data_IF_639725795920
#
_entry.id   IF_639725795920
#
_cell.length_a   1.000
_cell.length_b   1.000
_cell.length_c   1.000
_cell.angle_alpha   90.00
_cell.angle_beta   90.00
_cell.angle_gamma   90.00
#
_symmetry.space_group_name_H-M   'P 1'
#
loop_
_entity.id
_entity.type
_entity.pdbx_description
1 polymer ?
#
# COMPACT_ATOMS: atom_id res chain seq x y z
N UNK A 1 -53.52 23.01 -41.12
CA UNK A 1 -52.80 22.60 -39.62
C UNK A 1 -51.08 22.71 -40.43
N UNK A 2 -50.51 23.57 -39.91
CA UNK A 2 -49.71 24.00 -40.94
C UNK A 2 -48.69 23.28 -40.93
N UNK A 3 -47.61 23.16 -42.45
CA UNK A 3 -46.29 22.20 -41.98
C UNK A 3 -45.51 22.01 -41.19
N UNK A 4 -45.23 23.80 -40.70
CA UNK A 4 -44.06 23.96 -39.56
C UNK A 4 -44.58 23.29 -38.09
N UNK A 5 -45.70 22.95 -38.16
CA UNK A 5 -46.25 22.31 -36.50
C UNK A 5 -45.69 21.11 -36.72
N UNK A 6 -45.80 20.33 -37.86
CA UNK A 6 -45.54 19.08 -37.96
C UNK A 6 -44.48 18.71 -37.98
N UNK A 7 -43.34 19.24 -37.96
CA UNK A 7 -41.93 19.74 -37.99
C UNK A 7 -41.58 19.67 -36.44
N UNK A 8 -41.75 20.73 -35.83
CA UNK A 8 -41.94 20.60 -34.39
C UNK A 8 -42.24 19.59 -33.19
N UNK A 9 -43.10 19.17 -34.03
CA UNK A 9 -43.75 17.99 -32.90
C UNK A 9 -43.08 16.97 -32.77
N UNK A 10 -42.56 16.38 -34.39
CA UNK A 10 -41.40 15.49 -34.78
C UNK A 10 -39.93 15.38 -33.95
N UNK A 11 -39.37 16.98 -33.99
CA UNK A 11 -38.72 17.27 -33.30
C UNK A 11 -38.27 17.02 -32.12
N UNK A 12 -39.36 17.48 -31.45
CA UNK A 12 -39.67 17.03 -29.79
C UNK A 12 -39.43 16.17 -29.46
N UNK A 13 -40.53 14.68 -30.39
CA UNK A 13 -40.69 13.54 -29.53
C UNK A 13 -39.41 12.84 -30.33
N UNK A 14 -38.22 13.40 -31.44
CA UNK A 14 -37.05 12.65 -31.11
C UNK A 14 -36.19 13.12 -30.14
N UNK A 15 -36.34 14.42 -29.57
CA UNK A 15 -35.59 14.89 -28.24
C UNK A 15 -35.74 13.92 -27.33
N UNK A 16 -37.55 13.48 -26.58
CA UNK A 16 -37.76 13.19 -25.49
C UNK A 16 -37.34 11.86 -25.83
N UNK A 17 -37.51 10.93 -26.77
CA UNK A 17 -36.85 9.73 -26.82
C UNK A 17 -35.52 9.77 -26.77
N UNK A 18 -34.62 10.76 -27.06
CA UNK A 18 -33.21 10.48 -26.90
C UNK A 18 -32.60 10.93 -25.15
N UNK A 19 -33.50 12.09 -24.48
CA UNK A 19 -33.51 11.77 -23.13
C UNK A 19 -34.07 10.83 -22.31
N UNK A 20 -34.99 9.89 -22.81
CA UNK A 20 -35.42 8.54 -21.95
C UNK A 20 -34.55 7.60 -22.03
N UNK A 21 -33.47 7.60 -22.55
CA UNK A 21 -32.78 7.13 -23.00
C UNK A 21 -31.41 7.48 -22.15
N UNK A 22 -31.82 7.72 -20.68
CA UNK A 22 -30.79 8.12 -19.57
C UNK A 22 -30.33 6.33 -19.22
N UNK A 23 -29.06 6.71 -18.46
CA UNK A 23 -27.93 5.79 -18.82
C UNK A 23 -27.88 4.43 -18.06
N UNK A 24 -29.25 3.57 -19.40
CA UNK A 24 -28.97 2.05 -18.43
C UNK A 24 -28.27 0.87 -19.28
N UNK A 25 -27.45 1.89 -20.39
CA UNK A 25 -26.08 1.38 -21.04
C UNK A 25 -25.01 1.74 -20.30
N UNK A 26 -24.79 2.44 -18.77
CA UNK A 26 -24.05 2.22 -17.92
C UNK A 26 -24.16 1.50 -17.10
N UNK A 27 -24.79 0.43 -16.75
CA UNK A 27 -24.76 -0.18 -15.94
C UNK A 27 -24.62 -1.82 -16.35
N UNK A 28 -23.14 -2.02 -16.54
CA UNK A 28 -22.75 -3.07 -17.48
C UNK A 28 -20.99 -3.21 -16.85
N UNK A 29 -20.64 -2.98 -15.69
CA UNK A 29 -19.99 -3.88 -15.12
C UNK A 29 -20.67 -4.60 -13.62
N UNK A 30 -21.05 -5.88 -14.33
CA UNK A 30 -22.04 -6.56 -13.74
C UNK A 30 -21.21 -7.57 -12.50
N UNK A 31 -19.52 -7.25 -12.29
CA UNK A 31 -18.91 -7.65 -11.04
C UNK A 31 -18.53 -6.16 -10.38
N UNK A 32 -18.58 -6.06 -8.80
CA UNK A 32 -17.81 -4.85 -8.05
C UNK A 32 -16.58 -4.74 -8.39
N UNK A 33 -15.75 -6.22 -8.34
CA UNK A 33 -14.67 -6.48 -8.03
C UNK A 33 -13.60 -6.29 -9.20
N UNK A 34 -12.51 -5.33 -9.02
CA UNK A 34 -11.67 -4.98 -9.80
C UNK A 34 -10.71 -6.10 -9.43
N UNK A 35 -9.69 -6.80 -10.51
CA UNK A 35 -8.66 -7.83 -10.20
C UNK A 35 -7.30 -6.92 -9.81
N UNK A 36 -6.59 -7.33 -8.89
CA UNK A 36 -5.42 -6.85 -9.00
C UNK A 36 -4.11 -7.57 -9.49
N UNK A 37 -3.96 -8.30 -8.75
CA UNK A 37 -3.20 -9.19 -9.16
C UNK A 37 -3.40 -10.88 -8.66
N UNK A 38 -2.59 -12.30 -9.21
CA UNK A 38 -2.89 -13.47 -8.86
C UNK A 38 -1.58 -14.12 -8.70
N UNK A 39 -1.24 -14.96 -7.84
CA UNK A 39 0.04 -16.14 -7.85
C UNK A 39 -0.47 -17.73 -7.89
N UNK A 40 -0.24 -18.55 -7.53
CA UNK A 40 -0.68 -19.69 -7.43
C UNK A 40 -1.67 -20.07 -6.54
N UNK A 41 -1.50 -19.45 -5.54
CA UNK A 41 -2.56 -19.59 -3.86
C UNK A 41 -3.44 -18.39 -4.30
N UNK A 42 -3.49 -17.28 -4.07
CA UNK A 42 -3.93 -16.27 -4.26
C UNK A 42 -4.81 -15.20 -5.71
N UNK A 43 -6.04 -14.66 -5.50
CA UNK A 43 -6.29 -14.03 -6.36
C UNK A 43 -6.70 -12.91 -5.72
N UNK A 44 -6.25 -11.67 -5.74
CA UNK A 44 -6.52 -10.25 -4.96
C UNK A 44 -7.39 -9.25 -5.81
N UNK A 45 -8.40 -8.78 -5.61
CA UNK A 45 -9.25 -8.16 -5.93
C UNK A 45 -9.91 -6.91 -4.91
N UNK A 46 -10.45 -5.54 -5.53
CA UNK A 46 -11.29 -4.61 -4.43
C UNK A 46 -12.09 -4.35 -5.61
N UNK A 47 -13.33 -3.58 -4.67
CA UNK A 47 -14.53 -2.80 -5.06
C UNK A 47 -14.30 -1.73 -5.11
N UNK A 48 -13.90 -0.84 -6.14
CA UNK A 48 -13.70 0.30 -6.20
C UNK A 48 -14.40 1.49 -5.75
N UNK A 49 -16.09 1.02 -5.95
CA UNK A 49 -17.81 1.52 -5.81
C UNK A 49 -18.00 1.45 -4.02
N UNK A 50 -16.89 0.99 -3.17
CA UNK A 50 -16.73 0.59 -1.95
C UNK A 50 -16.22 2.07 -1.09
N UNK A 51 -15.43 2.74 -1.69
CA UNK A 51 -14.04 2.98 -1.09
C UNK A 51 -14.43 4.09 -0.77
N UNK A 52 -14.90 4.51 0.65
CA UNK A 52 -15.44 6.15 1.20
C UNK A 52 -14.28 6.23 1.91
N UNK A 53 -14.17 7.75 1.92
CA UNK A 53 -13.42 8.42 2.94
C UNK A 53 -14.63 8.82 4.33
N UNK A 54 -13.98 8.15 5.73
CA UNK A 54 -14.78 8.26 6.74
C UNK A 54 -14.35 9.69 7.62
N UNK A 55 -12.92 9.93 7.55
CA UNK A 55 -12.52 11.12 7.86
C UNK A 55 -11.45 12.07 7.20
N UNK A 56 -11.27 13.09 7.70
CA UNK A 56 -10.66 14.34 6.75
C UNK A 56 -10.14 15.28 7.82
N UNK A 57 -9.07 15.73 7.58
CA UNK A 57 -8.80 17.29 8.33
C UNK A 57 -8.50 17.95 6.89
N UNK A 58 -8.93 19.40 7.27
CA UNK A 58 -8.76 20.82 6.70
C UNK A 58 -7.36 20.86 7.03
N UNK A 59 -6.62 20.64 5.89
CA UNK A 59 -5.20 21.88 5.90
C UNK A 59 -5.23 23.43 6.75
N UNK A 60 -4.43 23.89 7.31
CA UNK A 60 -4.16 25.29 7.95
C UNK A 60 -4.36 25.99 7.09
N UNK A 61 -3.22 25.76 5.93
CA UNK A 61 -2.96 26.91 5.01
C UNK A 61 -3.69 26.76 3.72
N UNK A 62 -4.03 25.59 2.65
CA UNK A 62 -4.81 25.34 1.54
C UNK A 62 -5.87 25.72 1.82
N UNK A 63 -6.54 24.94 2.88
CA UNK A 63 -8.10 24.66 3.05
C UNK A 63 -8.59 23.63 2.27
N UNK A 64 -7.65 22.59 2.03
CA UNK A 64 -8.15 21.78 1.21
C UNK A 64 -7.84 20.48 2.62
N UNK A 65 -9.43 19.48 2.18
CA UNK A 65 -9.58 18.28 3.09
C UNK A 65 -8.55 17.41 2.81
N UNK A 66 -7.85 16.61 3.35
CA UNK A 66 -7.13 15.15 3.45
C UNK A 66 -7.73 14.70 3.87
N UNK A 67 -7.86 12.95 2.87
CA UNK A 67 -8.16 12.02 3.57
C UNK A 67 -7.62 11.47 4.95
N UNK A 68 -7.94 10.85 5.99
CA UNK A 68 -7.14 10.51 7.25
C UNK A 68 -7.66 9.30 7.34
N UNK A 69 -8.98 8.81 7.28
CA UNK A 69 -9.39 7.65 7.68
C UNK A 69 -10.38 6.92 6.47
N UNK A 70 -10.09 5.99 5.63
CA UNK A 70 -10.55 5.27 4.18
C UNK A 70 -11.23 4.16 4.68
N UNK A 71 -12.35 3.40 4.34
CA UNK A 71 -12.80 2.49 4.32
C UNK A 71 -13.02 2.06 2.78
N UNK A 72 -12.79 0.90 2.48
CA UNK A 72 -13.05 -0.71 1.75
C UNK A 72 -13.55 -1.62 1.91
N UNK A 73 -14.16 -2.28 0.78
CA UNK A 73 -14.32 -3.49 0.06
C UNK A 73 -13.06 -4.09 -0.39
N UNK A 74 -12.19 -5.32 0.10
CA UNK A 74 -11.12 -6.30 -0.48
C UNK A 74 -11.94 -7.18 -0.73
N UNK A 75 -11.59 -8.16 -1.81
CA UNK A 75 -11.78 -9.48 -1.71
C UNK A 75 -10.33 -10.55 -2.57
N UNK A 76 -10.01 -12.03 -1.48
CA UNK A 76 -9.24 -12.40 -1.80
C UNK A 76 -9.92 -14.18 -2.11
N UNK A 77 -9.25 -14.75 -3.89
CA UNK A 77 -10.01 -15.68 -4.02
C UNK A 77 -8.77 -16.60 -3.94
N UNK A 78 -9.34 -18.21 -3.33
CA UNK A 78 -8.17 -19.39 -3.05
C UNK A 78 -8.44 -20.48 -3.75
N UNK A 79 -6.81 -20.43 -4.28
CA UNK A 79 -6.57 -21.88 -5.13
C UNK A 79 -7.47 -22.66 -3.80
N UNK A 80 -6.76 -24.40 -3.83
CA UNK A 80 -6.77 -25.20 -2.82
C UNK A 80 -5.67 -25.23 -2.12
N UNK A 81 -4.40 -24.94 -2.41
CA UNK A 81 -3.03 -24.37 -1.53
C UNK A 81 -3.08 -23.56 -0.89
N UNK A 82 -4.09 -22.13 -1.91
CA UNK A 82 -4.15 -21.20 -0.98
C UNK A 82 -5.26 -20.92 0.34
N UNK A 83 -6.13 -22.35 0.46
CA UNK A 83 -7.60 -21.87 0.93
C UNK A 83 -6.34 -22.57 2.77
N UNK A 84 -5.88 -23.91 1.72
CA UNK A 84 -5.50 -24.78 2.91
C UNK A 84 -4.27 -23.84 4.04
N UNK A 85 -3.69 -22.94 3.42
CA UNK A 85 -2.18 -22.22 4.19
C UNK A 85 -3.67 -21.02 4.90
N UNK A 86 -4.68 -20.12 4.31
CA UNK A 86 -5.67 -19.80 4.77
C UNK A 86 -5.99 -20.28 6.11
N UNK A 87 -6.92 -21.42 5.91
CA UNK A 87 -7.30 -22.59 7.00
C UNK A 87 -6.16 -22.40 8.09
N UNK A 88 -5.57 -23.19 8.28
CA UNK A 88 -4.23 -22.83 9.15
C UNK A 88 -3.38 -21.62 9.51
N UNK A 89 -3.33 -20.71 8.73
CA UNK A 89 -3.21 -19.26 9.25
C UNK A 89 -4.46 -18.87 10.31
N UNK A 90 -5.32 -19.05 10.23
CA UNK A 90 -6.46 -18.32 10.63
C UNK A 90 -6.65 -19.49 12.33
N UNK A 91 -6.40 -20.74 12.04
CA UNK A 91 -6.38 -21.83 13.09
C UNK A 91 -7.78 -22.23 13.05
N UNK A 92 -8.60 -22.63 11.77
CA UNK A 92 -10.13 -22.39 11.96
C UNK A 92 -10.35 -23.77 11.11
N UNK A 93 -9.52 -24.70 11.11
CA UNK A 93 -9.47 -26.46 10.83
C UNK A 93 -10.83 -27.16 11.29
N UNK A 94 -11.10 -26.54 12.62
CA UNK A 94 -12.10 -27.15 13.58
C UNK A 94 -13.95 -26.83 12.60
N UNK A 95 -13.64 -25.48 11.64
CA UNK A 95 -15.16 -25.25 11.28
C UNK A 95 -14.84 -25.43 9.76
N UNK A 96 -13.89 -25.59 8.73
CA UNK A 96 -13.30 -25.87 7.75
C UNK A 96 -12.57 -27.12 7.53
N UNK A 97 -13.21 -27.72 7.39
CA UNK A 97 -11.91 -29.21 7.58
C UNK A 97 -11.76 -29.65 5.85
N UNK A 98 -12.46 -29.32 5.02
CA UNK A 98 -12.00 -29.00 3.48
C UNK A 98 -11.37 -27.91 2.88
N UNK A 99 -10.40 -28.00 2.49
CA UNK A 99 -9.87 -26.46 1.89
C UNK A 99 -10.38 -26.33 0.91
N UNK A 100 -10.68 -27.68 0.06
CA UNK A 100 -11.47 -27.27 -1.40
C UNK A 100 -13.30 -26.67 -1.15
N UNK A 101 -13.91 -26.26 -0.13
CA UNK A 101 -14.87 -25.85 0.29
C UNK A 101 -14.33 -24.33 0.17
N UNK A 102 -13.77 -23.90 0.74
CA UNK A 102 -13.04 -22.75 1.04
C UNK A 102 -12.40 -21.89 -0.69
N UNK A 103 -13.57 -20.87 -0.47
CA UNK A 103 -13.21 -20.71 -2.47
C UNK A 103 -12.95 -19.20 -2.13
N UNK A 104 -13.49 -18.10 -1.12
CA UNK A 104 -13.15 -16.20 -1.51
C UNK A 104 -13.42 -16.01 -0.23
N UNK A 105 -12.71 -14.81 0.66
CA UNK A 105 -12.91 -14.34 1.19
C UNK A 105 -13.10 -12.89 1.03
N UNK A 106 -14.39 -11.88 1.61
CA UNK A 106 -14.50 -10.52 1.71
C UNK A 106 -14.34 -9.76 2.88
N UNK A 107 -13.37 -9.16 2.92
CA UNK A 107 -12.97 -7.83 3.64
C UNK A 107 -13.58 -6.72 4.04
N UNK A 108 -13.97 -6.34 5.13
CA UNK A 108 -13.46 -4.36 5.35
C UNK A 108 -12.89 -4.22 5.93
N UNK A 109 -12.22 -3.24 5.39
CA UNK A 109 -10.69 -2.38 5.82
C UNK A 109 -11.02 -1.27 6.05
N UNK A 110 -10.14 -0.81 6.59
CA UNK A 110 -9.87 0.70 6.98
C UNK A 110 -8.46 1.14 6.63
N UNK A 111 -7.94 2.21 6.33
CA UNK A 111 -7.07 2.53 5.87
C UNK A 111 -6.61 3.91 6.30
N UNK A 112 -5.57 3.81 7.09
CA UNK A 112 -4.50 5.40 7.59
C UNK A 112 -3.42 5.98 6.44
N UNK A 113 -3.84 6.65 5.65
CA UNK A 113 -2.79 6.92 4.57
C UNK A 113 -1.75 7.58 5.40
N UNK A 114 -1.74 8.17 6.28
CA UNK A 114 -0.38 9.11 7.20
C UNK A 114 0.74 8.39 7.61
N UNK A 115 0.32 7.30 7.99
CA UNK A 115 1.15 6.29 8.90
C UNK A 115 1.26 4.73 8.30
N UNK A 116 0.48 4.28 6.40
CA UNK A 116 0.34 3.45 5.71
C UNK A 116 -0.53 2.50 6.12
N UNK A 117 -1.46 3.02 7.19
CA UNK A 117 -1.76 1.49 7.74
C UNK A 117 -2.52 1.00 7.38
N UNK A 118 -3.18 -0.71 7.48
CA UNK A 118 -4.48 -1.06 6.83
C UNK A 118 -5.03 -2.07 8.01
N UNK A 119 -5.81 -2.00 8.37
CA UNK A 119 -6.77 -2.92 9.49
C UNK A 119 -7.99 -3.47 8.83
N UNK A 120 -7.70 -4.48 9.04
CA UNK A 120 -9.22 -5.57 8.85
C UNK A 120 -10.49 -5.22 9.79
N UNK A 121 -11.84 -4.60 9.35
CA UNK A 121 -12.61 -4.34 10.28
C UNK A 121 -13.35 -5.70 10.01
N UNK A 122 -13.74 -6.28 9.38
CA UNK A 122 -14.13 -7.42 9.58
C UNK A 122 -13.76 -8.62 8.19
N UNK A 123 -13.93 -9.86 8.32
CA UNK A 123 -13.55 -10.72 7.18
C UNK A 123 -14.39 -12.05 7.41
N UNK A 124 -15.12 -12.36 6.46
CA UNK A 124 -15.67 -13.21 5.81
C UNK A 124 -15.44 -14.20 4.49
N UNK A 125 -15.68 -15.84 5.04
CA UNK A 125 -14.95 -16.55 4.20
C UNK A 125 -16.48 -17.49 3.53
N UNK A 126 -16.07 -17.66 2.63
CA UNK A 126 -17.17 -17.95 1.86
C UNK A 126 -17.14 -19.27 0.76
N UNK A 127 -17.88 -20.51 0.73
CA UNK A 127 -17.77 -21.21 -0.65
C UNK A 127 -18.02 -20.59 -1.65
N UNK A 128 -17.82 -21.57 -2.82
CA UNK A 128 -17.88 -21.37 -4.23
C UNK A 128 -19.78 -20.89 -4.70
N UNK A 129 -20.58 -21.00 -3.65
CA UNK A 129 -22.15 -21.05 -4.01
C UNK A 129 -22.26 -19.27 -3.36
N UNK A 130 -21.54 -19.33 -2.29
CA UNK A 130 -21.60 -17.79 -1.74
C UNK A 130 -22.26 -18.09 -0.09
N UNK A 131 -22.15 -19.22 0.19
CA UNK A 131 -22.67 -19.40 1.66
C UNK A 131 -21.63 -18.99 2.76
N UNK A 132 -22.20 -18.20 3.83
CA UNK A 132 -20.95 -17.85 4.79
C UNK A 132 -20.04 -19.34 5.35
N UNK A 133 -19.15 -19.55 5.49
CA UNK A 133 -18.25 -20.42 6.17
C UNK A 133 -18.16 -20.35 7.40
N UNK A 134 -17.31 -18.96 7.99
CA UNK A 134 -16.81 -18.51 8.91
C UNK A 134 -16.35 -16.96 8.72
N UNK A 135 -16.82 -15.79 9.95
CA UNK A 135 -16.32 -14.53 10.37
C UNK A 135 -15.50 -14.42 11.14
N UNK A 136 -14.72 -13.17 10.82
CA UNK A 136 -13.43 -12.40 12.26
C UNK A 136 -14.56 -11.24 12.01
N UNK A 137 -13.98 -10.72 13.27
CA UNK A 137 -14.72 -9.60 13.82
C UNK A 137 -12.76 -8.97 13.31
N UNK A 138 -12.73 -7.50 13.93
CA UNK A 138 -11.77 -6.58 13.82
C UNK A 138 -10.19 -7.38 14.29
N UNK A 139 -9.64 -7.25 13.07
CA UNK A 139 -7.84 -7.41 13.10
C UNK A 139 -7.58 -6.11 14.00
N UNK A 140 -5.72 -6.40 14.26
CA UNK A 140 -4.93 -5.75 14.38
C UNK A 140 -4.20 -4.37 12.79
N UNK A 141 -4.14 -3.99 12.90
CA UNK A 141 -3.44 -3.09 12.59
C UNK A 141 -2.32 -3.57 11.66
N UNK A 142 -1.69 -3.35 10.75
CA UNK A 142 -0.59 -3.53 10.10
C UNK A 142 -0.35 -2.38 9.30
N UNK A 143 0.99 -1.78 9.61
CA UNK A 143 1.67 -0.73 8.38
C UNK A 143 2.14 -1.69 6.92
N UNK A 144 2.27 -1.34 6.12
CA UNK A 144 2.05 -1.52 4.54
C UNK A 144 3.31 -0.98 3.86
N UNK A 145 3.81 -2.04 3.71
CA UNK A 145 5.47 -2.01 2.88
C UNK A 145 5.37 -3.48 2.17
N UNK A 146 6.59 -2.90 1.12
CA UNK A 146 6.83 -4.35 0.58
C UNK A 146 6.93 -6.11 0.61
N UNK A 147 7.06 -6.12 2.20
CA UNK A 147 6.98 -7.56 2.55
C UNK A 147 5.50 -8.14 3.18
N UNK A 148 4.55 -6.70 2.92
CA UNK A 148 3.30 -7.14 3.25
C UNK A 148 2.37 -7.58 1.98
N UNK A 149 1.69 -8.43 2.28
CA UNK A 149 0.72 -9.10 1.44
C UNK A 149 -0.57 -8.32 0.81
N UNK A 150 -0.89 -6.99 2.08
CA UNK A 150 -1.90 -6.43 1.58
C UNK A 150 -1.72 -5.37 1.29
N UNK A 151 -0.40 -4.74 0.91
CA UNK A 151 0.75 -3.34 0.51
C UNK A 151 -0.39 -3.35 -1.25
N UNK A 152 -0.95 -4.21 -1.89
CA UNK A 152 -1.43 -3.88 -3.00
C UNK A 152 -3.32 -3.26 -2.90
N UNK A 153 -3.62 -4.00 -1.59
CA UNK A 153 -4.93 -4.02 -1.73
C UNK A 153 -5.30 -1.92 -0.94
N UNK A 154 -4.33 -1.81 -0.46
CA UNK A 154 -3.97 -0.42 0.14
C UNK A 154 -3.41 0.54 -0.73
N UNK A 155 -2.91 -0.31 -1.70
CA UNK A 155 -2.17 1.11 -3.00
C UNK A 155 -3.77 1.04 -3.99
N UNK A 156 -4.29 0.36 -4.11
CA UNK A 156 -5.34 0.40 -5.05
C UNK A 156 -6.85 1.63 -4.49
N UNK A 157 -6.72 0.93 -2.91
CA UNK A 157 -7.81 1.89 -2.20
C UNK A 157 -7.50 3.66 -1.83
N UNK A 158 -6.05 3.64 -1.75
CA UNK A 158 -5.45 5.05 -1.97
C UNK A 158 -5.30 5.75 -3.14
N UNK A 159 -5.38 5.00 -4.37
CA UNK A 159 -5.41 5.55 -5.32
C UNK A 159 -6.62 6.00 -5.83
N UNK A 160 -7.56 5.51 -5.53
CA UNK A 160 -9.54 6.00 -5.55
C UNK A 160 -9.31 7.18 -5.07
N UNK A 161 -8.68 7.17 -4.25
CA UNK A 161 -8.72 8.91 -2.86
C UNK A 161 -8.00 9.96 -3.71
N UNK A 162 -6.29 9.50 -3.46
CA UNK A 162 -5.91 10.64 -3.70
C UNK A 162 -5.06 10.86 -5.44
N UNK A 163 -5.07 9.86 -6.11
CA UNK A 163 -4.94 10.05 -7.36
C UNK A 163 -3.54 10.08 -7.39
N UNK A 164 -2.34 9.54 -6.94
CA UNK A 164 -1.00 9.97 -7.29
C UNK A 164 -0.03 8.86 -7.72
N UNK A 165 -0.84 7.60 -8.19
CA UNK A 165 -0.07 6.45 -8.59
C UNK A 165 0.91 5.85 -7.49
N UNK A 166 0.08 5.55 -6.45
CA UNK A 166 0.26 4.60 -5.59
C UNK A 166 0.51 2.81 -6.25
N UNK A 167 -0.35 2.72 -7.05
CA UNK A 167 -0.70 1.43 -7.48
C UNK A 167 0.92 1.47 -8.49
N UNK A 168 1.04 2.21 -8.92
CA UNK A 168 1.86 2.13 -9.92
C UNK A 168 3.49 2.28 -9.27
N UNK A 169 3.80 3.02 -8.71
CA UNK A 169 4.57 3.52 -7.57
C UNK A 169 5.40 2.08 -7.15
N UNK A 170 4.25 1.23 -6.64
CA UNK A 170 4.58 -0.26 -5.99
C UNK A 170 5.05 -1.29 -7.04
N UNK A 171 4.52 -1.15 -8.01
CA UNK A 171 4.77 -1.75 -9.38
C UNK A 171 6.01 -1.49 -9.99
N UNK A 172 6.34 -0.44 -9.85
CA UNK A 172 7.22 -0.03 -10.74
C UNK A 172 8.55 -0.70 -10.63
N UNK A 173 9.91 -1.12 -11.85
CA UNK A 173 10.80 -1.54 -11.36
C UNK A 173 11.70 -0.71 -11.04
N UNK A 174 11.74 0.63 -11.13
CA UNK A 174 12.71 1.41 -10.77
C UNK A 174 11.78 1.93 -8.74
N UNK A 175 10.79 1.07 -7.80
CA UNK A 175 10.46 1.21 -7.03
C UNK A 175 11.63 1.34 -6.01
N UNK A 176 12.93 1.21 -6.09
CA UNK A 176 13.97 0.98 -5.01
C UNK A 176 15.11 1.75 -5.57
N UNK A 177 15.29 3.16 -4.77
CA UNK A 177 16.55 3.81 -5.01
C UNK A 177 17.57 3.73 -4.16
N UNK A 178 18.97 3.44 -4.73
CA UNK A 178 20.15 3.51 -4.13
C UNK A 178 20.42 4.71 -3.41
N UNK A 179 20.72 4.48 -1.79
CA UNK A 179 21.06 5.71 -0.95
C UNK A 179 22.56 5.70 -1.23
N UNK A 180 23.27 4.56 -1.10
CA UNK A 180 24.69 4.69 -1.02
C UNK A 180 25.13 3.47 -0.92
N UNK A 181 26.31 3.03 -1.03
CA UNK A 181 26.99 1.34 -1.35
C UNK A 181 28.44 2.08 -1.18
N UNK A 182 29.18 1.12 -0.62
CA UNK A 182 30.45 1.46 0.22
C UNK A 182 31.04 0.16 0.29
N UNK A 183 32.31 0.17 0.02
CA UNK A 183 32.93 -0.87 0.70
C UNK A 183 34.19 -0.34 1.61
N UNK A 184 34.22 -1.31 2.90
CA UNK A 184 35.80 -1.39 3.61
C UNK A 184 36.68 -1.77 3.31
N UNK A 185 37.94 -1.90 3.99
CA UNK A 185 39.31 -2.41 3.53
C UNK A 185 39.33 -3.60 3.73
N UNK A 186 38.43 -4.41 4.43
CA UNK A 186 38.27 -6.08 4.75
C UNK A 186 37.44 -6.77 3.31
N UNK A 187 36.96 -5.87 2.33
CA UNK A 187 36.24 -6.28 0.52
C UNK A 187 34.85 -6.44 1.23
N UNK A 188 34.23 -6.07 3.10
CA UNK A 188 32.40 -6.14 2.99
C UNK A 188 32.13 -4.84 2.14
N UNK A 189 31.32 -5.35 1.82
CA UNK A 189 30.22 -4.29 0.71
C UNK A 189 29.10 -4.13 1.32
N UNK A 190 28.66 -3.13 1.98
CA UNK A 190 26.96 -2.23 2.28
C UNK A 190 26.69 -1.61 0.65
N UNK A 191 24.89 -2.23 0.77
CA UNK A 191 24.70 -1.35 0.07
C UNK A 191 23.29 -0.72 0.70
N UNK A 192 22.87 0.28 0.38
CA UNK A 192 21.88 0.62 1.16
C UNK A 192 20.36 1.23 0.28
N UNK A 193 19.64 0.58 -0.05
CA UNK A 193 18.37 1.36 -1.11
C UNK A 193 16.98 1.90 -0.21
N UNK A 194 16.23 2.58 -0.38
CA UNK A 194 15.06 2.99 0.31
C UNK A 194 13.79 2.75 -0.82
N UNK A 195 12.87 2.05 -0.05
CA UNK A 195 11.76 2.12 -0.96
C UNK A 195 10.52 3.80 -1.13
N UNK A 196 10.70 4.07 -2.42
CA UNK A 196 10.02 4.94 -2.73
C UNK A 196 8.58 5.46 -2.69
N UNK A 197 8.09 3.74 -2.72
CA UNK A 197 6.59 3.63 -2.51
C UNK A 197 6.09 3.88 -1.17
N UNK A 198 7.04 3.78 -0.30
CA UNK A 198 6.61 3.69 1.63
C UNK A 198 7.29 5.58 1.88
N UNK A 199 7.76 6.47 0.76
CA UNK A 199 8.50 7.65 1.09
C UNK A 199 7.30 8.59 1.48
N UNK A 200 7.25 9.40 2.51
CA UNK A 200 6.35 10.45 2.91
C UNK A 200 6.77 11.00 3.95
N UNK A 201 6.61 12.37 4.02
CA UNK A 201 6.79 13.75 5.22
C UNK A 201 5.79 13.77 6.22
N UNK A 202 6.49 13.69 7.22
CA UNK A 202 5.92 14.15 8.30
C UNK A 202 6.74 15.55 8.56
N UNK A 203 6.07 16.36 8.83
CA UNK A 203 6.84 17.68 9.55
C UNK A 203 8.23 17.97 8.18
N UNK A 204 9.13 18.14 8.90
CA UNK A 204 10.89 18.02 8.42
C UNK A 204 11.44 16.59 8.18
N UNK A 205 10.58 15.29 8.59
CA UNK A 205 11.11 14.39 8.52
C UNK A 205 10.41 13.33 7.28
N UNK A 206 11.62 12.77 6.90
CA UNK A 206 11.50 12.03 5.39
C UNK A 206 10.98 10.41 6.10
N UNK A 207 10.06 9.96 6.16
CA UNK A 207 9.95 8.48 6.59
C UNK A 207 9.82 8.10 5.44
N UNK A 208 10.12 6.49 5.49
CA UNK A 208 10.57 5.02 4.40
C UNK A 208 10.61 3.87 4.56
N UNK A 209 10.76 3.31 3.94
CA UNK A 209 11.43 1.64 4.40
C UNK A 209 12.66 1.21 4.17
N UNK A 210 13.99 0.84 4.38
CA UNK A 210 15.19 0.61 4.07
C UNK A 210 15.21 -0.80 3.47
N UNK A 211 16.03 -1.37 2.98
CA UNK A 211 16.89 -2.44 2.88
C UNK A 211 18.37 -2.08 2.45
N UNK A 212 18.90 -3.01 3.56
CA UNK A 212 20.57 -2.79 3.63
C UNK A 212 21.04 -4.49 3.29
N UNK A 213 21.94 -4.61 2.53
CA UNK A 213 22.68 -5.93 2.11
C UNK A 213 24.08 -5.35 2.48
N UNK A 214 24.59 -6.39 3.30
CA UNK A 214 26.07 -6.69 3.54
C UNK A 214 26.66 -7.92 3.12
N UNK A 215 27.47 -8.15 1.70
CA UNK A 215 28.45 -8.90 1.40
C UNK A 215 29.53 -8.84 2.11
N UNK A 216 30.03 -10.00 2.29
CA UNK A 216 31.36 -10.73 2.42
C UNK A 216 32.54 -10.46 1.14
N UNK A 217 33.71 -10.30 0.98
CA UNK A 217 34.29 -10.05 0.19
C UNK A 217 34.63 -10.94 -1.05
N UNK A 218 33.56 -12.63 -0.94
CA UNK A 218 33.23 -13.20 -1.75
C UNK A 218 31.78 -13.09 -2.54
N UNK A 219 31.42 -12.20 -2.19
CA UNK A 219 29.76 -11.93 -2.26
C UNK A 219 28.55 -12.65 -1.27
N UNK A 220 28.98 -13.21 -0.67
CA UNK A 220 27.72 -14.08 0.18
C UNK A 220 26.85 -12.77 1.03
N UNK A 221 25.95 -12.83 0.81
CA UNK A 221 25.15 -11.96 1.99
C UNK A 221 25.48 -12.66 3.08
N UNK A 222 26.09 -11.84 4.01
CA UNK A 222 26.13 -12.16 5.60
C UNK A 222 25.27 -11.64 6.53
N UNK A 223 24.67 -10.22 6.44
CA UNK A 223 23.17 -9.78 6.97
C UNK A 223 22.44 -8.75 6.15
N UNK A 224 21.35 -8.93 6.16
CA UNK A 224 19.87 -8.20 5.55
C UNK A 224 19.45 -7.16 6.51
N UNK A 225 19.11 -5.87 6.47
CA UNK A 225 18.05 -4.89 7.63
C UNK A 225 17.35 -4.51 6.37
N UNK A 226 15.96 -4.80 7.08
CA UNK A 226 14.64 -4.12 6.45
C UNK A 226 14.21 -3.51 7.92
N UNK A 227 14.21 -2.18 7.61
CA UNK A 227 13.90 -1.19 8.43
C UNK A 227 13.12 0.24 8.19
N UNK A 228 12.56 0.81 9.24
CA UNK A 228 12.10 2.15 8.97
C UNK A 228 12.47 3.29 9.58
N UNK A 229 13.08 4.00 8.45
CA UNK A 229 13.98 5.06 8.81
C UNK A 229 12.74 6.55 8.99
N UNK A 230 13.35 7.54 9.72
CA UNK A 230 13.01 8.78 9.76
C UNK A 230 14.43 9.69 9.79
N UNK A 231 14.24 10.33 8.12
CA UNK A 231 15.61 11.72 8.21
C UNK A 231 14.85 12.79 7.97
N UNK A 232 15.58 13.68 9.18
CA UNK A 232 15.06 14.94 9.09
C UNK A 232 16.18 15.76 8.39
N UNK A 233 15.46 16.05 6.74
CA UNK A 233 15.81 16.53 5.87
C UNK A 233 16.69 17.78 5.65
N UNK A 234 16.48 18.99 6.66
CA UNK A 234 17.01 20.20 6.99
C UNK A 234 18.34 19.84 7.81
N UNK A 235 18.30 19.17 9.28
CA UNK A 235 19.07 18.84 10.13
C UNK A 235 20.58 17.70 9.80
N UNK A 236 19.83 16.96 8.73
CA UNK A 236 20.67 15.84 8.59
C UNK A 236 21.06 14.77 9.76
N UNK A 237 19.89 14.71 10.47
CA UNK A 237 19.65 13.68 11.58
C UNK A 237 18.83 12.59 11.03
N UNK A 238 19.29 11.26 11.85
CA UNK A 238 17.77 10.43 11.14
C UNK A 238 17.90 9.38 12.43
N UNK A 239 16.52 8.65 12.89
CA UNK A 239 16.49 7.68 13.58
C UNK A 239 15.85 6.23 13.10
N UNK A 240 16.08 5.30 13.38
CA UNK A 240 15.59 4.30 13.35
C UNK A 240 14.21 3.84 13.75
N UNK A 241 13.19 3.48 13.50
CA UNK A 241 11.56 3.41 13.90
C UNK A 241 11.38 2.08 14.46
N UNK A 242 11.44 1.39 13.53
CA UNK A 242 11.30 0.07 13.82
C UNK A 242 12.20 -0.80 12.85
N UNK A 243 12.49 -2.35 13.16
CA UNK A 243 13.19 -3.25 11.85
C UNK A 243 13.28 -4.61 12.18
N UNK A 244 13.54 -5.44 11.15
CA UNK A 244 14.01 -6.67 11.13
C UNK A 244 15.10 -6.74 10.76
N UNK A 245 16.30 -7.35 11.00
CA UNK A 245 17.38 -7.86 10.49
C UNK A 245 17.43 -10.00 10.23
N UNK A 246 18.18 -9.77 9.65
CA UNK A 246 18.63 -11.45 9.10
C UNK A 246 20.05 -11.77 9.00
N UNK A 247 20.34 -13.12 9.35
CA UNK A 247 21.41 -13.56 9.71
C UNK A 247 21.87 -14.97 9.02
N UNK A 248 22.84 -15.56 8.20
CA UNK A 248 22.52 -16.76 7.43
C UNK A 248 22.43 -17.78 8.72
N UNK A 249 22.81 -18.19 10.41
CA UNK A 249 22.74 -18.87 11.15
C UNK A 249 21.55 -18.63 11.77
N UNK A 250 21.00 -17.25 11.93
CA UNK A 250 19.65 -17.13 12.38
C UNK A 250 18.66 -16.65 12.44
N UNK A 251 18.74 -16.28 11.02
CA UNK A 251 17.48 -15.79 10.10
C UNK A 251 16.70 -14.29 10.50
N UNK A 252 15.65 -14.53 10.12
CA UNK A 252 14.79 -12.90 10.75
C UNK A 252 14.79 -12.80 12.27
N UNK A 253 15.36 -11.66 12.78
CA UNK A 253 14.66 -11.48 14.08
C UNK A 253 14.68 -9.96 14.28
N UNK A 254 13.90 -9.24 14.89
CA UNK A 254 14.02 -8.08 15.36
C UNK A 254 14.83 -7.18 15.88
N UNK A 255 15.07 -6.09 15.05
CA UNK A 255 16.29 -5.50 15.09
C UNK A 255 15.79 -4.24 16.31
N UNK A 256 16.84 -4.63 17.25
CA UNK A 256 16.64 -3.53 18.83
C UNK A 256 17.40 -2.39 18.06
N UNK A 257 16.87 -1.11 18.36
CA UNK A 257 17.44 0.20 18.17
C UNK A 257 18.55 0.45 19.20
N UNK A 258 19.51 0.70 19.02
CA UNK A 258 20.70 0.81 19.72
C UNK A 258 20.39 1.63 20.66
N UNK A 259 19.49 2.97 20.26
CA UNK A 259 19.43 4.01 20.49
C UNK A 259 18.03 4.32 21.01
N UNK A 260 17.57 3.49 21.09
CA UNK A 260 15.94 4.02 22.35
C UNK A 260 14.90 4.58 21.31
N UNK A 261 15.25 4.96 19.88
CA UNK A 261 14.41 6.00 19.38
C UNK A 261 15.39 7.56 19.00
N UNK A 262 16.11 7.51 19.54
CA UNK A 262 16.87 9.17 19.39
C UNK A 262 17.24 8.97 18.32
N UNK A 263 16.97 10.69 18.18
CA UNK A 263 17.83 11.13 16.55
C UNK A 263 19.41 11.23 16.47
N UNK A 264 20.17 10.61 15.57
CA UNK A 264 21.69 10.90 15.49
C UNK A 264 21.77 11.55 14.46
N UNK A 265 22.89 12.46 14.33
CA UNK A 265 23.88 13.25 13.26
C UNK A 265 24.40 12.25 12.20
N UNK A 266 23.98 12.31 11.05
CA UNK A 266 24.33 11.57 9.84
C UNK A 266 25.80 12.43 9.80
N UNK A 267 26.71 12.19 9.53
CA UNK A 267 28.00 12.40 9.84
C UNK A 267 29.10 12.87 8.62
N UNK A 268 29.08 14.17 8.32
CA UNK A 268 29.61 14.60 6.90
C UNK A 268 30.94 13.50 6.59
N UNK A 269 30.82 13.37 5.10
CA UNK A 269 32.05 12.88 4.50
C UNK A 269 31.86 11.05 4.30
N UNK A 270 30.77 10.79 5.13
CA UNK A 270 30.47 9.58 5.17
C UNK A 270 29.47 8.57 4.29
N UNK A 271 29.36 7.62 3.66
CA UNK A 271 28.21 7.10 2.65
C UNK A 271 26.70 7.54 3.09
N UNK A 272 26.48 7.73 4.17
CA UNK A 272 25.45 8.15 4.51
C UNK A 272 25.13 9.13 4.53
N UNK A 273 26.24 10.32 4.15
CA UNK A 273 25.90 11.82 4.04
C UNK A 273 25.56 11.90 2.74
N UNK A 274 26.06 10.95 1.63
CA UNK A 274 25.64 10.93 0.28
C UNK A 274 24.12 10.35 -0.09
N UNK A 275 23.45 9.41 0.90
CA UNK A 275 22.17 9.10 1.15
C UNK A 275 21.05 10.02 1.23
N UNK A 276 21.69 11.06 2.30
CA UNK A 276 20.99 12.12 2.75
C UNK A 276 21.09 13.22 1.61
N UNK A 277 21.89 13.55 0.43
CA UNK A 277 21.97 14.57 -0.35
C UNK A 277 21.12 13.88 -1.24
N UNK A 278 20.92 12.49 -1.79
CA UNK A 278 19.97 12.23 -2.50
C UNK A 278 18.75 12.21 -2.16
N UNK A 279 18.05 11.56 -0.55
CA UNK A 279 16.76 12.12 -0.23
C UNK A 279 16.71 13.41 -0.06
N UNK A 280 17.13 14.29 -0.15
CA UNK A 280 17.16 15.66 0.02
C UNK A 280 16.87 15.99 -1.55
N UNK A 281 17.53 15.65 -2.68
CA UNK A 281 17.23 15.72 -4.16
C UNK A 281 15.82 15.11 -4.66
N UNK A 282 15.47 14.15 -3.89
CA UNK A 282 14.52 13.20 -4.34
C UNK A 282 13.22 14.04 -3.32
N UNK A 283 12.84 14.50 -2.60
CA UNK A 283 11.95 15.02 -1.95
C UNK A 283 11.42 16.21 -2.86
N UNK A 284 13.04 17.15 -3.03
CA UNK A 284 12.04 18.02 -3.96
C UNK A 284 12.06 17.67 -4.87
N UNK A 285 12.54 16.94 -5.86
CA UNK A 285 11.89 16.66 -7.05
C UNK A 285 10.65 15.76 -7.16
N UNK A 286 10.04 15.44 -6.33
CA UNK A 286 8.88 14.05 -5.95
C UNK A 286 8.02 14.78 -4.90
N UNK A 287 8.17 16.91 -4.84
CA UNK A 287 7.37 17.18 -3.96
C UNK A 287 6.04 16.66 -3.61
N UNK A 288 4.97 16.37 -4.63
CA UNK A 288 3.77 16.02 -4.97
C UNK A 288 3.85 14.55 -4.24
N UNK A 289 4.24 14.10 -4.50
CA UNK A 289 4.05 12.26 -3.90
C UNK A 289 4.61 12.34 -1.99
N UNK A 290 5.37 12.83 -2.00
CA UNK A 290 6.29 12.85 -0.33
C UNK A 290 5.46 13.50 0.35
N UNK A 291 4.18 14.53 -0.38
CA UNK A 291 3.57 15.50 0.39
C UNK A 291 2.07 14.93 0.44
N UNK A 292 2.06 14.27 -0.59
CA UNK A 292 0.55 13.27 -0.70
C UNK A 292 -0.62 12.95 0.61
N UNK A 293 0.12 12.29 1.55
CA UNK A 293 -0.60 12.81 3.11
C UNK A 293 -0.43 13.63 3.88
N UNK A 294 0.27 14.53 3.91
CA UNK A 294 0.61 15.68 4.93
C UNK A 294 -0.71 16.36 5.11
N UNK A 295 -0.88 16.63 6.67
CA UNK A 295 -1.94 17.08 7.30
C UNK A 295 -1.25 18.39 7.79
N UNK A 296 -0.42 18.66 8.46
CA UNK A 296 0.40 20.09 9.20
C UNK A 296 0.28 21.22 7.97
#
# INVERSE_FOLDING_TARGET
MNMRTKYLLGLLAAVFVLFMQGPAALAADKDPWIWLSSNDKYSKFYAPASVRTVASVTKKRSKTAVATEIEAEIKTSFSYAGAEETIRNYNIAHVIKDPGKLSYAVARVRVYPQNRILQYISETFYDAAGNVLWSKGEGREKEMNSQQFDEEFYAAIIDTVFRQGELDRMRADDRWITLWSDENAAGIKTHVTADMSTMRREKDNLIFWAWTEVEDKQGNIIEIKFDKRAVNLPQGTERIISGRFWSPGEGWQELDDAYEGAYRMIAKSTPEERGLMRLRAFADGYSTWVNRYRID
#
